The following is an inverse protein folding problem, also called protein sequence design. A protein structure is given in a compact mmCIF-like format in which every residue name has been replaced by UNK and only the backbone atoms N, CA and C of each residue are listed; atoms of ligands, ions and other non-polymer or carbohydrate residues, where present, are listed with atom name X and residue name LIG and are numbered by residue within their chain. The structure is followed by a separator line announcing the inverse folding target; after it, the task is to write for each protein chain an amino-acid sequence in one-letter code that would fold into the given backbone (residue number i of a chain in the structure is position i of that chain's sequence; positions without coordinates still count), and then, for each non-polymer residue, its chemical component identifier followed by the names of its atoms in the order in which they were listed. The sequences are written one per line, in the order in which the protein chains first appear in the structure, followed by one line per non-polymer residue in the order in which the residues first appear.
data_IF_627969370992
#
_entry.id   IF_627969370992
#
_cell.length_a   1.000
_cell.length_b   1.000
_cell.length_c   1.000
_cell.angle_alpha   90.00
_cell.angle_beta   90.00
_cell.angle_gamma   90.00
#
_symmetry.space_group_name_H-M   'P 1'
#
loop_
_entity.id
_entity.type
_entity.pdbx_description
1 polymer ?
#
# COMPACT_ATOMS: atom_id res chain seq x y z
N UNK A 1 14.13 -59.35 20.28
CA UNK A 1 12.91 -59.48 20.08
C UNK A 1 12.83 -58.04 19.43
N UNK A 2 12.22 -58.49 17.94
CA UNK A 2 12.01 -57.15 17.15
C UNK A 2 10.25 -56.76 17.34
N UNK A 3 10.37 -55.34 17.78
CA UNK A 3 8.97 -54.64 17.82
C UNK A 3 8.84 -54.13 16.08
N UNK A 4 7.59 -54.76 15.70
CA UNK A 4 7.33 -54.96 14.49
C UNK A 4 7.35 -53.55 13.41
N UNK A 5 7.65 -53.41 12.01
CA UNK A 5 7.77 -52.91 11.07
C UNK A 5 6.97 -51.93 10.45
N UNK A 6 5.48 -52.34 11.38
CA UNK A 6 3.83 -51.76 10.77
C UNK A 6 3.50 -50.23 11.05
N UNK A 7 4.26 -49.93 12.64
CA UNK A 7 4.06 -48.09 12.70
C UNK A 7 4.83 -47.35 11.88
N UNK A 8 5.80 -47.49 11.27
CA UNK A 8 6.27 -46.94 10.29
C UNK A 8 5.80 -46.58 8.67
N UNK A 9 4.66 -47.30 8.09
CA UNK A 9 3.94 -47.36 7.27
C UNK A 9 2.69 -46.74 7.18
N UNK A 10 2.07 -46.11 8.26
CA UNK A 10 1.03 -45.21 8.39
C UNK A 10 1.12 -43.94 8.20
N UNK A 11 2.42 -43.24 8.06
CA UNK A 11 2.80 -41.50 7.86
C UNK A 11 3.70 -41.03 6.51
N UNK A 12 2.97 -42.13 5.85
CA UNK A 12 3.37 -42.08 4.27
C UNK A 12 2.06 -42.36 3.77
N UNK A 13 1.35 -40.91 3.57
CA UNK A 13 -0.29 -40.74 2.89
C UNK A 13 -0.34 -39.24 3.47
N UNK A 14 -0.49 -38.51 2.96
CA UNK A 14 -1.42 -37.34 2.50
C UNK A 14 -0.26 -36.22 2.23
N UNK A 15 0.16 -35.77 1.03
CA UNK A 15 0.84 -35.15 0.10
C UNK A 15 -0.53 -33.84 -0.02
N UNK A 16 -0.96 -33.51 1.20
CA UNK A 16 -2.00 -32.44 0.60
C UNK A 16 -1.00 -30.91 -0.19
N UNK A 17 -1.50 -31.50 -1.40
CA UNK A 17 -0.98 -30.50 -2.15
C UNK A 17 -2.11 -29.20 -2.20
N UNK A 18 -1.46 -28.51 -1.43
CA UNK A 18 -2.19 -27.32 -0.78
C UNK A 18 -2.48 -26.12 -2.32
N UNK A 19 -3.62 -26.51 -2.31
CA UNK A 19 -4.54 -25.80 -3.79
C UNK A 19 -4.41 -24.03 -3.44
N UNK A 20 -3.42 -24.07 -3.45
CA UNK A 20 -3.24 -22.34 -2.82
C UNK A 20 -3.46 -21.71 -4.22
N UNK A 21 -5.42 -21.67 -4.36
CA UNK A 21 -5.85 -20.75 -5.06
C UNK A 21 -5.33 -19.11 -4.76
N UNK A 22 -4.28 -18.66 -5.75
CA UNK A 22 -4.29 -17.06 -5.42
C UNK A 22 -5.90 -16.11 -5.33
N UNK A 23 -6.03 -15.52 -4.42
CA UNK A 23 -6.84 -14.60 -4.01
C UNK A 23 -7.21 -13.74 -5.27
N UNK A 24 -8.43 -13.87 -6.03
CA UNK A 24 -8.66 -12.87 -6.95
C UNK A 24 -8.66 -11.73 -6.83
N UNK A 25 -7.51 -10.87 -7.75
CA UNK A 25 -7.39 -9.87 -7.08
C UNK A 25 -8.63 -9.04 -6.50
N UNK A 26 -8.65 -8.26 -5.43
CA UNK A 26 -10.08 -7.39 -4.78
C UNK A 26 -10.00 -6.37 -6.05
N UNK A 27 -10.86 -5.92 -6.58
CA UNK A 27 -11.25 -4.46 -7.43
C UNK A 27 -11.99 -3.83 -6.49
N UNK A 28 -11.73 -2.72 -6.69
CA UNK A 28 -12.44 -2.03 -5.68
C UNK A 28 -14.10 -1.62 -6.42
N UNK A 29 -15.14 -1.61 -5.62
CA UNK A 29 -16.61 -1.25 -5.90
C UNK A 29 -16.33 0.23 -6.78
N UNK A 30 -15.37 0.99 -6.60
CA UNK A 30 -15.54 2.23 -7.29
C UNK A 30 -14.25 2.51 -8.14
N UNK A 31 -14.69 3.29 -9.45
CA UNK A 31 -14.11 3.29 -10.29
C UNK A 31 -12.43 4.08 -10.04
N UNK A 32 -11.69 3.60 -10.53
CA UNK A 32 -9.78 4.34 -10.42
C UNK A 32 -10.11 4.94 -11.58
N UNK A 33 -10.06 6.42 -11.36
CA UNK A 33 -10.08 7.23 -12.72
C UNK A 33 -8.58 7.46 -12.55
N UNK A 34 -7.60 7.60 -12.09
CA UNK A 34 -5.89 7.66 -12.35
C UNK A 34 -5.47 6.69 -11.70
N UNK A 35 -4.85 5.69 -12.47
CA UNK A 35 -4.35 4.55 -12.45
C UNK A 35 -3.11 5.92 -11.39
N UNK A 36 -2.51 4.54 -9.86
CA UNK A 36 -1.61 4.92 -8.94
C UNK A 36 -0.34 5.26 -10.21
N UNK A 37 0.75 6.19 -9.32
CA UNK A 37 1.94 6.06 -10.08
C UNK A 37 2.61 4.74 -10.07
N UNK A 38 2.79 4.91 -11.11
CA UNK A 38 4.12 3.81 -11.65
C UNK A 38 5.21 3.48 -10.00
N UNK A 39 5.54 4.28 -9.92
CA UNK A 39 6.65 4.28 -8.61
C UNK A 39 5.91 4.71 -7.18
N UNK A 40 4.70 3.96 -7.23
CA UNK A 40 4.42 4.29 -6.11
C UNK A 40 4.76 3.43 -4.45
N UNK A 41 4.32 3.94 -3.49
CA UNK A 41 4.99 3.26 -2.55
C UNK A 41 4.29 3.26 -1.58
N UNK A 42 4.35 2.58 -0.38
CA UNK A 42 4.48 0.69 -0.64
C UNK A 42 3.17 0.68 -1.26
N UNK A 43 3.33 -0.49 -2.07
CA UNK A 43 2.52 -1.20 -3.52
C UNK A 43 1.94 -2.12 -2.84
N UNK A 44 0.51 -2.12 -2.16
CA UNK A 44 -0.26 -2.62 -1.65
C UNK A 44 -0.78 -3.41 -2.83
N UNK A 45 -1.66 -5.07 -2.12
CA UNK A 45 -2.73 -5.67 -3.01
C UNK A 45 -3.77 -4.97 -2.81
N UNK A 46 -3.87 -4.62 -4.04
CA UNK A 46 -5.62 -4.14 -3.91
C UNK A 46 -5.11 -2.29 -4.02
N UNK A 47 -6.42 -1.95 -3.31
CA UNK A 47 -6.62 -0.22 -3.69
C UNK A 47 -6.13 0.81 -2.73
N UNK A 48 -5.32 0.20 -1.75
CA UNK A 48 -4.67 1.21 -0.62
C UNK A 48 -4.03 2.34 -1.01
N UNK A 49 -4.17 3.39 -0.75
CA UNK A 49 -3.58 4.49 -1.35
C UNK A 49 -3.58 5.09 -2.37
N UNK A 50 -4.15 4.46 -3.37
CA UNK A 50 -4.48 4.54 -4.85
C UNK A 50 -5.07 5.81 -5.47
N UNK A 51 -6.57 6.29 -4.51
CA UNK A 51 -7.04 7.06 -5.02
C UNK A 51 -7.31 8.06 -3.92
N UNK A 52 -7.69 9.48 -4.20
CA UNK A 52 -8.36 10.37 -2.91
C UNK A 52 -10.03 10.17 -2.79
N UNK A 53 -9.64 10.39 -1.06
CA UNK A 53 -10.93 10.07 -0.51
C UNK A 53 -11.09 8.11 -0.16
N UNK A 54 -9.55 7.64 -0.77
CA UNK A 54 -9.74 6.33 0.07
C UNK A 54 -9.21 5.69 0.61
N UNK A 55 -8.50 4.18 1.04
CA UNK A 55 -8.02 3.88 1.85
C UNK A 55 -6.89 4.38 2.15
N UNK A 56 -6.46 4.72 3.34
CA UNK A 56 -5.10 4.86 3.86
C UNK A 56 -3.59 3.81 3.36
N UNK A 57 -2.25 4.24 2.47
CA UNK A 57 -1.97 3.62 2.10
C UNK A 57 -0.82 3.18 3.11
N UNK A 58 -0.99 3.42 4.87
CA UNK A 58 -0.28 2.52 5.40
C UNK A 58 -0.22 1.36 5.90
N UNK A 59 0.41 0.17 5.84
CA UNK A 59 0.25 -1.11 5.32
C UNK A 59 -1.01 -1.43 6.77
N UNK A 60 -0.22 -1.03 8.15
CA UNK A 60 -1.30 -1.82 9.43
C UNK A 60 -2.77 -0.40 9.22
N UNK A 61 -2.94 0.30 8.38
CA UNK A 61 -3.79 1.56 8.66
C UNK A 61 -4.85 0.61 7.51
N UNK A 62 -6.44 0.90 8.18
CA UNK A 62 -7.70 0.86 6.98
C UNK A 62 -8.63 1.99 7.08
N UNK A 63 -8.20 3.26 7.59
CA UNK A 63 -9.18 3.96 7.43
C UNK A 63 -9.56 4.59 6.45
N UNK A 64 -10.64 4.93 6.16
CA UNK A 64 -10.72 5.59 4.65
C UNK A 64 -10.66 7.15 4.73
N UNK A 65 -11.18 7.84 3.86
CA UNK A 65 -10.75 9.24 3.39
C UNK A 65 -9.29 9.49 3.87
N UNK A 66 -8.71 8.41 3.00
CA UNK A 66 -7.08 9.21 3.06
C UNK A 66 -7.47 10.50 1.69
N UNK A 67 -7.04 11.59 2.29
CA UNK A 67 -7.17 13.38 1.26
C UNK A 67 -5.72 13.81 1.08
N UNK A 68 -5.02 13.31 2.04
CA UNK A 68 -3.40 13.71 2.22
C UNK A 68 -2.70 12.99 0.99
N UNK A 69 -2.18 13.82 0.11
CA UNK A 69 -1.12 13.19 -0.96
C UNK A 69 0.07 12.91 -0.56
N UNK A 70 1.59 11.92 -0.09
CA UNK A 70 2.31 11.94 -0.55
C UNK A 70 3.11 12.35 -1.34
N UNK A 71 4.26 13.31 -1.47
CA UNK A 71 4.83 13.67 -2.61
C UNK A 71 5.99 12.75 -2.61
N UNK A 72 6.63 11.82 -2.00
CA UNK A 72 8.05 11.09 -2.29
C UNK A 72 7.40 9.49 -2.59
N UNK A 73 6.15 9.14 -2.15
CA UNK A 73 5.71 7.82 -2.32
C UNK A 73 4.07 7.73 -3.09
N UNK A 74 3.95 8.78 -3.98
CA UNK A 74 2.94 9.18 -4.41
C UNK A 74 1.79 8.22 -3.75
N UNK A 75 1.39 8.08 -2.80
CA UNK A 75 0.47 7.46 -2.27
C UNK A 75 -0.66 8.61 -1.48
N UNK A 76 -1.87 7.93 -0.94
CA UNK A 76 -2.90 8.60 0.00
C UNK A 76 -2.81 7.91 1.18
N UNK A 77 -2.96 8.92 2.15
CA UNK A 77 -2.84 8.85 3.53
C UNK A 77 -3.98 9.27 4.22
N UNK A 78 -4.43 8.55 5.26
CA UNK A 78 -5.34 9.65 6.48
C UNK A 78 -4.43 10.96 7.16
N UNK A 79 -5.68 11.40 7.83
CA UNK A 79 -4.72 12.50 8.14
C UNK A 79 -4.04 12.80 9.34
N UNK A 80 -3.83 11.64 10.06
CA UNK A 80 -3.40 10.49 11.40
C UNK A 80 -2.06 10.02 10.76
N UNK A 81 -2.07 9.35 9.85
CA UNK A 81 -0.69 9.08 9.21
C UNK A 81 -0.18 10.05 8.65
N UNK A 82 -1.00 10.42 7.55
CA UNK A 82 0.32 12.09 7.13
C UNK A 82 1.05 12.84 8.38
N UNK A 83 0.35 13.15 9.63
CA UNK A 83 0.87 14.03 10.17
C UNK A 83 1.79 13.51 11.18
N UNK A 84 2.02 11.84 11.31
CA UNK A 84 2.68 10.90 11.94
C UNK A 84 4.12 11.05 11.06
N UNK A 85 3.90 11.13 9.53
CA UNK A 85 4.99 10.70 8.75
C UNK A 85 5.98 12.11 8.73
N UNK A 86 4.67 13.63 8.88
CA UNK A 86 5.37 14.76 8.78
C UNK A 86 6.44 15.14 9.87
N UNK A 87 5.58 14.83 10.86
CA UNK A 87 6.64 14.60 12.25
C UNK A 87 8.57 13.99 11.87
N UNK A 88 8.54 13.83 10.58
CA UNK A 88 10.03 13.20 10.86
C UNK A 88 10.43 14.28 9.33
N UNK A 89 10.04 14.65 8.63
CA UNK A 89 10.28 15.38 7.60
C UNK A 89 10.88 16.42 7.19
N UNK A 90 11.18 17.10 8.26
CA UNK A 90 11.80 18.51 8.60
C UNK A 90 11.07 19.39 8.43
N UNK A 91 12.27 20.46 7.39
CA UNK A 91 11.28 21.73 6.83
C UNK A 91 10.08 21.71 6.06
N UNK A 92 10.37 20.20 5.05
CA UNK A 92 9.01 20.10 4.29
C UNK A 92 8.24 19.37 4.66
N UNK A 93 6.79 19.27 4.38
CA UNK A 93 6.04 18.45 4.93
C UNK A 93 6.08 17.25 3.43
N UNK A 94 6.20 15.86 3.76
CA UNK A 94 6.24 14.78 2.65
C UNK A 94 4.93 14.32 2.33
N UNK A 95 4.12 14.85 3.62
CA UNK A 95 2.32 14.98 3.02
C UNK A 95 1.84 16.08 3.03
N UNK A 96 0.97 16.46 1.98
CA UNK A 96 0.17 17.57 1.77
C UNK A 96 -1.43 17.33 1.62
N UNK A 97 -2.52 17.93 1.72
CA UNK A 97 -3.59 17.48 1.87
C UNK A 97 -3.96 18.05 -0.08
N UNK A 98 -4.67 17.45 -0.12
CA UNK A 98 -5.15 17.72 -1.88
C UNK A 98 -6.68 17.34 -1.81
N UNK A 99 -7.27 18.19 -2.38
CA UNK A 99 -8.99 17.88 -2.65
C UNK A 99 -9.57 17.31 -4.24
N UNK A 100 -8.60 16.38 -4.89
CA UNK A 100 -8.97 15.85 -5.79
C UNK A 100 -8.37 14.75 -6.22
N UNK A 101 -8.16 13.66 -6.82
CA UNK A 101 -7.39 12.48 -7.54
C UNK A 101 -6.20 13.55 -8.77
N UNK A 102 -5.03 13.10 -8.20
CA UNK A 102 -4.16 14.03 -8.57
C UNK A 102 -3.54 13.14 -9.77
N UNK A 103 -3.36 14.08 -11.15
CA UNK A 103 -2.64 13.65 -12.75
C UNK A 103 -1.35 13.24 -12.53
N UNK A 104 -0.72 12.76 -13.44
CA UNK A 104 0.42 12.20 -13.42
C UNK A 104 1.46 13.48 -13.25
N UNK A 105 0.96 14.16 -13.85
CA UNK A 105 1.80 16.38 -14.17
C UNK A 105 1.87 16.35 -12.48
N UNK A 106 0.85 16.48 -11.67
CA UNK A 106 0.41 17.06 -10.40
C UNK A 106 1.38 15.90 -9.48
N UNK A 107 1.47 14.30 -9.94
CA UNK A 107 2.12 14.19 -8.94
C UNK A 107 3.65 14.49 -9.07
N UNK A 108 4.01 14.60 -10.78
CA UNK A 108 5.50 15.18 -10.67
C UNK A 108 6.03 16.27 -10.47
N UNK A 109 4.77 17.05 -10.32
CA UNK A 109 4.95 18.39 -9.58
C UNK A 109 5.24 18.70 -8.27
N UNK A 110 4.50 18.40 -7.45
CA UNK A 110 4.51 17.47 -6.41
C UNK A 110 5.60 17.25 -5.92
N UNK A 111 6.57 15.96 -6.73
CA UNK A 111 7.51 15.62 -5.93
C UNK A 111 8.90 16.48 -6.73
N UNK A 112 8.64 17.19 -7.61
CA UNK A 112 9.78 18.20 -7.97
C UNK A 112 9.70 19.40 -6.99
N UNK A 113 8.55 20.09 -6.46
CA UNK A 113 8.62 21.00 -5.76
C UNK A 113 9.04 20.88 -3.60
N UNK A 114 8.99 19.07 -3.66
CA UNK A 114 8.97 18.67 -2.80
C UNK A 114 10.79 18.45 -2.01
N UNK A 115 11.51 18.26 -3.65
CA UNK A 115 13.31 18.28 -3.50
C UNK A 115 13.52 19.36 -4.00
N UNK A 116 13.01 20.83 -4.33
CA UNK A 116 13.34 21.86 -4.50
C UNK A 116 13.25 22.81 -2.43
N UNK A 117 12.41 22.26 -2.13
CA UNK A 117 11.58 22.75 -1.05
C UNK A 117 12.89 22.06 0.40
N UNK A 118 13.55 21.31 -0.34
CA UNK A 118 14.33 20.03 0.88
C UNK A 118 15.92 20.30 0.50
N UNK A 119 15.96 21.40 -0.23
CA UNK A 119 17.03 21.72 -0.87
C UNK A 119 18.31 22.52 0.42
N UNK A 120 18.97 22.16 0.49
CA UNK A 120 20.09 22.75 1.74
C UNK A 120 20.14 24.27 1.58
#
# INVERSE_FOLDING_TARGET
MSYSKDLSRRLRGKSTRSDYQLPEPVRPDFEVKVPPHPQKYPDHKGHKGSVFGGICNRTACSRAHATFYNRGTYGYYCAEDAIAINRYSGKSPLCIQVDHDQTYEEMNAHYRAMIEEMRP
#
